data_IF_956974119852
#
_entry.id   IF_956974119852
#
_cell.length_a   1.000
_cell.length_b   1.000
_cell.length_c   1.000
_cell.angle_alpha   90.00
_cell.angle_beta   90.00
_cell.angle_gamma   90.00
#
_symmetry.space_group_name_H-M   'P 1'
#
loop_
_entity.id
_entity.type
_entity.pdbx_description
1 polymer ?
#
# COMPACT_ATOMS: atom_id res chain seq x y z
N UNK A 1 20.62 5.44 2.18
CA UNK A 1 20.49 4.44 3.55
C UNK A 1 19.74 5.19 4.58
N UNK A 2 20.52 5.74 5.37
CA UNK A 2 19.89 6.38 6.51
C UNK A 2 18.42 7.07 7.28
N UNK A 3 17.90 7.19 6.13
CA UNK A 3 16.44 7.57 6.02
C UNK A 3 15.53 6.63 5.75
N UNK A 4 15.94 5.65 5.14
CA UNK A 4 14.88 4.44 5.19
C UNK A 4 15.15 3.14 6.28
N UNK A 5 16.37 3.14 6.80
CA UNK A 5 16.33 2.93 8.42
C UNK A 5 15.48 3.42 9.23
N UNK A 6 15.83 4.56 9.45
CA UNK A 6 14.63 5.31 10.25
C UNK A 6 13.43 5.45 10.46
N UNK A 7 12.99 5.30 8.96
CA UNK A 7 11.62 5.10 8.92
C UNK A 7 11.23 3.61 9.05
N UNK A 8 11.70 2.29 8.78
CA UNK A 8 11.58 1.82 8.91
C UNK A 8 11.39 1.22 10.60
N UNK A 9 12.10 1.71 11.45
CA UNK A 9 12.37 2.03 12.95
C UNK A 9 10.79 2.72 13.47
N UNK A 10 10.58 4.10 12.40
CA UNK A 10 8.79 4.64 13.12
C UNK A 10 7.92 3.45 12.42
N UNK A 11 7.98 2.99 11.15
CA UNK A 11 6.72 2.10 11.01
C UNK A 11 6.54 0.65 11.71
N UNK A 12 7.50 0.59 12.49
CA UNK A 12 7.03 -0.62 13.68
C UNK A 12 6.78 -0.50 14.83
N UNK A 13 5.96 0.35 15.03
CA UNK A 13 5.26 1.34 15.87
C UNK A 13 3.93 1.36 15.60
N UNK A 14 3.60 1.91 14.67
CA UNK A 14 2.38 1.82 13.57
C UNK A 14 1.39 1.13 14.36
N UNK A 15 0.31 1.33 14.42
CA UNK A 15 -0.97 0.18 15.01
C UNK A 15 -1.39 -0.31 13.60
N UNK A 16 -1.32 0.62 12.58
CA UNK A 16 -2.60 -0.07 11.47
C UNK A 16 -1.37 -0.33 9.89
N UNK A 17 -0.15 -0.23 10.18
CA UNK A 17 0.75 -1.32 9.09
C UNK A 17 1.80 -2.30 9.77
N UNK A 18 2.37 -2.83 8.60
CA UNK A 18 3.75 -3.76 9.23
C UNK A 18 4.28 -3.76 7.93
N UNK A 19 5.61 -3.24 7.92
CA UNK A 19 6.53 -3.91 7.28
C UNK A 19 7.49 -5.46 6.92
N UNK A 20 7.79 -5.75 5.93
CA UNK A 20 8.26 -7.16 5.65
C UNK A 20 9.21 -6.33 4.15
N UNK A 21 10.58 -7.35 5.01
CA UNK A 21 11.58 -6.94 3.68
C UNK A 21 12.33 -8.69 2.94
N UNK A 22 11.36 -9.27 1.99
CA UNK A 22 11.76 -10.58 1.07
C UNK A 22 12.93 -10.64 0.95
N UNK A 23 14.02 -9.69 0.85
CA UNK A 23 15.53 -9.50 0.68
C UNK A 23 16.32 -8.56 1.43
N UNK A 24 17.28 -9.21 1.87
CA UNK A 24 18.01 -8.31 2.74
C UNK A 24 18.94 -7.37 2.12
N UNK A 25 19.42 -8.13 0.82
CA UNK A 25 20.20 -7.77 -0.20
C UNK A 25 20.03 -6.11 -0.84
N UNK A 26 18.56 -6.62 -1.00
CA UNK A 26 17.78 -5.53 -2.11
C UNK A 26 16.65 -4.39 -0.80
N UNK A 27 17.26 -3.29 0.02
CA UNK A 27 16.93 -2.12 1.05
C UNK A 27 16.03 -1.54 -0.11
N UNK A 28 15.89 -1.53 -0.75
CA UNK A 28 14.57 -0.72 -1.81
C UNK A 28 13.33 -1.41 -2.51
N UNK A 29 13.09 -2.74 -2.00
CA UNK A 29 12.15 -3.18 -2.58
C UNK A 29 11.24 -3.52 -1.08
N UNK A 30 10.03 -2.73 -0.36
CA UNK A 30 9.59 -2.61 0.90
C UNK A 30 8.20 -3.84 0.35
N UNK A 31 7.57 -4.47 1.37
CA UNK A 31 6.10 -4.98 1.63
C UNK A 31 5.69 -4.31 2.55
N UNK A 32 4.53 -3.61 2.13
CA UNK A 32 3.90 -3.55 3.58
C UNK A 32 2.18 -3.68 3.62
N UNK A 33 1.70 -4.64 5.09
CA UNK A 33 0.76 -4.73 5.39
C UNK A 33 0.06 -3.58 5.67
N UNK A 34 -1.12 -3.37 5.85
CA UNK A 34 -2.00 -2.11 6.27
C UNK A 34 -3.47 -2.29 5.92
N UNK A 35 -4.19 -1.69 7.39
CA UNK A 35 -5.56 -1.93 7.69
C UNK A 35 -6.52 -1.24 6.42
N UNK A 36 -7.28 -1.78 6.42
CA UNK A 36 -8.53 -0.86 5.20
C UNK A 36 -9.24 0.83 6.29
N UNK A 37 -9.64 1.58 5.62
CA UNK A 37 -10.24 2.58 6.04
C UNK A 37 -10.76 2.75 6.98
N UNK A 38 -11.28 3.14 7.83
CA UNK A 38 -12.36 3.12 8.58
C UNK A 38 -13.82 3.66 8.14
N UNK A 39 -14.78 3.58 8.22
CA UNK A 39 -15.97 4.01 7.95
C UNK A 39 -16.30 4.14 6.51
N UNK A 40 -15.93 2.91 6.15
CA UNK A 40 -15.70 2.52 4.79
C UNK A 40 -16.08 0.88 4.39
N UNK A 41 -16.71 0.60 3.35
CA UNK A 41 -16.54 -0.73 3.09
C UNK A 41 -15.51 -1.60 2.73
N UNK A 42 -13.96 -0.94 3.23
CA UNK A 42 -12.69 -1.55 3.25
C UNK A 42 -12.51 -1.78 4.96
N UNK A 43 -13.16 -1.32 6.01
CA UNK A 43 -13.29 -1.91 6.59
C UNK A 43 -12.94 -3.05 7.52
N UNK A 44 -12.04 -3.38 8.27
CA UNK A 44 -11.61 -4.77 8.82
C UNK A 44 -10.33 -5.94 8.19
N UNK A 45 -10.57 -5.01 6.72
CA UNK A 45 -9.75 -6.06 5.68
C UNK A 45 -8.14 -5.39 6.11
N UNK A 46 -7.16 -6.28 5.45
CA UNK A 46 -5.77 -6.16 5.51
C UNK A 46 -4.95 -6.03 3.94
N UNK A 47 -4.83 -5.12 3.80
CA UNK A 47 -3.97 -5.03 2.33
C UNK A 47 -2.83 -5.12 2.26
N UNK A 48 -1.80 -5.54 1.22
CA UNK A 48 -0.76 -5.58 1.04
C UNK A 48 -0.36 -4.83 -0.62
N UNK A 49 0.55 -3.95 -0.22
CA UNK A 49 1.42 -3.39 -1.28
C UNK A 49 2.88 -3.63 -1.13
N UNK A 50 3.28 -3.27 -2.81
CA UNK A 50 4.98 -3.71 -2.76
C UNK A 50 5.53 -1.88 -2.95
N UNK A 51 6.35 -1.66 -2.99
CA UNK A 51 6.95 -0.37 -3.10
C UNK A 51 8.29 -0.40 -3.54
N UNK A 52 8.87 0.02 -4.74
CA UNK A 52 10.25 0.01 -5.12
C UNK A 52 10.69 1.54 -4.97
N UNK A 53 11.73 1.27 -4.00
CA UNK A 53 11.99 2.56 -3.67
C UNK A 53 13.35 3.15 -4.10
N UNK A 54 13.65 2.67 -5.49
CA UNK A 54 15.18 2.85 -5.80
C UNK A 54 15.78 4.36 -6.06
N UNK A 55 15.06 4.92 -6.37
CA UNK A 55 15.32 6.63 -6.44
C UNK A 55 14.92 7.41 -5.15
N UNK A 56 14.18 7.06 -4.09
CA UNK A 56 13.62 7.33 -2.74
C UNK A 56 14.72 8.06 -2.23
N UNK A 57 15.00 9.00 -1.57
CA UNK A 57 13.49 10.36 -1.61
C UNK A 57 13.53 10.90 -2.77
N UNK A 58 14.28 11.25 -3.69
CA UNK A 58 14.48 12.32 -4.43
C UNK A 58 13.20 12.01 -5.82
N UNK A 59 12.61 10.58 -6.14
CA UNK A 59 11.20 10.30 -6.47
C UNK A 59 10.77 9.48 -5.24
N UNK A 60 9.13 9.63 -6.04
CA UNK A 60 8.35 8.99 -5.08
C UNK A 60 8.26 7.41 -5.87
N UNK A 61 7.97 6.04 -4.67
CA UNK A 61 8.14 4.94 -4.94
C UNK A 61 7.40 4.75 -6.28
N UNK A 62 7.40 3.53 -7.32
CA UNK A 62 6.57 2.59 -7.76
C UNK A 62 5.75 2.29 -6.67
N UNK A 63 4.22 1.85 -7.02
CA UNK A 63 3.48 1.08 -6.02
C UNK A 63 2.49 -0.03 -6.48
N UNK A 64 2.38 -1.40 -5.95
CA UNK A 64 1.62 -2.17 -6.46
C UNK A 64 0.91 -2.35 -5.39
N UNK A 65 -0.53 -2.94 -5.78
CA UNK A 65 -1.41 -4.07 -4.78
C UNK A 65 -0.98 -5.40 -4.57
N UNK A 66 -0.89 -6.36 -3.64
CA UNK A 66 -0.56 -7.37 -3.86
C UNK A 66 -1.53 -8.58 -4.17
N UNK A 67 -2.57 -7.76 -2.90
CA UNK A 67 -3.92 -8.64 -3.30
C UNK A 67 -5.00 -8.00 -3.34
N UNK A 68 -5.90 -9.15 -3.64
CA UNK A 68 -7.41 -8.90 -4.10
C UNK A 68 -7.98 -7.32 -3.19
N UNK A 69 -8.61 -6.60 -3.59
CA UNK A 69 -9.32 -5.77 -2.41
C UNK A 69 -10.69 -4.88 -2.97
N UNK A 70 -10.86 -4.95 -4.34
CA UNK A 70 -12.05 -5.11 -5.11
C UNK A 70 -11.63 -2.88 -5.43
N UNK A 71 -10.34 -2.38 -4.93
CA UNK A 71 -10.20 -1.11 -4.89
C UNK A 71 -9.39 -0.63 -6.59
N UNK A 72 -8.03 -1.68 -6.30
CA UNK A 72 -6.65 -1.81 -6.98
C UNK A 72 -7.08 -3.34 -8.04
N UNK A 73 -6.23 -2.63 -9.38
CA UNK A 73 -5.83 -3.98 -9.93
C UNK A 73 -4.98 -4.29 -9.11
N UNK A 74 -4.37 -5.90 -9.11
CA UNK A 74 -3.35 -6.74 -8.25
C UNK A 74 -1.83 -6.37 -9.64
N UNK A 75 -0.78 -6.34 -8.96
CA UNK A 75 0.62 -6.13 -9.33
C UNK A 75 0.62 -5.55 -10.63
N UNK A 76 -0.38 -4.10 -10.31
CA UNK A 76 -0.01 -3.28 -11.73
C UNK A 76 0.37 -1.94 -10.60
N UNK A 77 1.34 -1.40 -11.51
CA UNK A 77 1.60 0.14 -11.07
C UNK A 77 0.62 0.86 -10.80
N UNK A 78 0.20 1.21 -9.83
CA UNK A 78 -0.68 2.54 -9.25
C UNK A 78 -0.29 3.89 -9.66
N UNK A 79 -1.07 4.79 -10.30
CA UNK A 79 -0.84 5.91 -10.05
C UNK A 79 -1.56 7.01 -9.28
N UNK A 80 -1.09 7.22 -8.70
CA UNK A 80 -1.49 8.04 -7.72
C UNK A 80 -1.03 9.80 -7.74
N UNK A 81 -1.38 10.99 -8.31
CA UNK A 81 -0.92 11.83 -8.03
C UNK A 81 -0.65 12.33 -6.74
N UNK A 82 1.40 12.59 -7.15
CA UNK A 82 1.82 13.25 -5.78
C UNK A 82 2.27 12.31 -5.16
N UNK A 83 2.41 11.24 -5.09
CA UNK A 83 2.70 9.64 -4.27
C UNK A 83 2.88 8.80 -5.32
N UNK A 84 3.12 8.64 -6.40
CA UNK A 84 3.98 7.52 -7.27
C UNK A 84 4.51 7.72 -8.31
N UNK A 85 5.55 6.98 -8.35
CA UNK A 85 6.81 7.43 -9.57
C UNK A 85 5.98 7.61 -10.90
N UNK A 86 5.28 7.24 -11.10
CA UNK A 86 4.16 7.12 -12.77
C UNK A 86 3.27 8.77 -12.47
N UNK A 87 3.01 9.30 -11.56
CA UNK A 87 2.80 10.85 -11.24
C UNK A 87 3.47 11.17 -10.10
N UNK A 88 4.15 12.07 -10.78
CA UNK A 88 5.43 12.77 -9.81
C UNK A 88 4.99 13.90 -9.61
N UNK A 89 4.47 14.79 -10.54
CA UNK A 89 4.02 16.19 -9.93
C UNK A 89 3.58 16.20 -8.58
N UNK A 90 4.27 17.43 -8.16
CA UNK A 90 3.77 17.51 -6.93
C UNK A 90 4.36 16.32 -5.52
N UNK A 91 5.06 16.12 -5.80
CA UNK A 91 6.30 14.99 -5.20
C UNK A 91 7.28 16.08 -4.14
N UNK A 92 6.98 15.68 -2.89
CA UNK A 92 7.58 16.45 -2.54
C UNK A 92 8.53 15.60 -1.36
N UNK A 93 10.07 15.86 -1.90
CA UNK A 93 11.19 14.48 -1.48
C UNK A 93 11.32 14.09 0.07
N UNK A 94 11.13 13.30 0.63
CA UNK A 94 11.25 12.99 2.16
C UNK A 94 10.09 12.94 2.39
N UNK A 95 8.81 12.85 2.08
CA UNK A 95 7.59 12.21 2.07
C UNK A 95 7.90 10.76 2.68
N UNK A 96 6.99 10.58 3.94
CA UNK A 96 7.44 9.54 5.09
C UNK A 96 6.41 8.11 3.89
N UNK A 97 7.40 7.27 4.19
CA UNK A 97 6.62 6.00 3.65
C UNK A 97 5.04 5.78 4.14
N UNK A 98 5.09 6.01 5.57
CA UNK A 98 4.06 5.68 6.28
C UNK A 98 2.96 6.51 5.78
N UNK A 99 3.10 7.87 5.70
CA UNK A 99 1.91 9.11 4.93
C UNK A 99 1.70 8.36 3.67
N UNK A 100 2.66 7.72 2.53
CA UNK A 100 2.11 7.30 1.34
C UNK A 100 0.72 6.33 1.57
N UNK A 101 1.49 4.99 2.45
CA UNK A 101 0.45 4.29 2.33
C UNK A 101 -0.68 4.75 3.65
N UNK A 102 -0.32 5.53 4.35
CA UNK A 102 -1.80 5.98 4.45
C UNK A 102 -2.68 6.53 3.91
N UNK A 103 -2.15 7.20 2.69
CA UNK A 103 -3.31 8.05 1.86
C UNK A 103 -3.45 6.76 0.72
N UNK A 104 -2.48 5.74 0.62
CA UNK A 104 -3.25 4.70 -0.72
C UNK A 104 -4.17 3.93 0.47
N UNK A 105 -4.30 4.05 1.71
CA UNK A 105 -5.50 3.02 2.57
C UNK A 105 -6.49 4.56 2.07
N UNK A 106 -6.84 5.83 1.97
CA UNK A 106 -7.56 6.78 2.30
C UNK A 106 -7.77 6.65 0.27
N UNK A 107 -7.24 6.54 -0.59
CA UNK A 107 -7.68 6.74 -1.65
C UNK A 107 -8.31 5.27 -2.32
N UNK A 108 -7.99 4.10 -1.04
CA UNK A 108 -9.29 3.05 -1.44
C UNK A 108 -11.02 3.50 -1.94
N UNK A 109 -11.29 4.39 -0.68
CA UNK A 109 -12.66 4.80 -0.27
C UNK A 109 -12.92 6.47 -1.35
N UNK A 110 -12.13 6.24 -2.26
CA UNK A 110 -12.40 7.74 -2.86
C UNK A 110 -12.98 7.20 -3.97
N UNK A 111 -14.68 7.43 -4.28
CA UNK A 111 -15.37 7.60 -5.69
C UNK A 111 -15.71 8.04 -6.51
N UNK A 112 -14.98 9.12 -6.81
CA UNK A 112 -14.78 10.28 -7.53
C UNK A 112 -13.16 9.76 -8.40
N UNK A 113 -12.88 10.26 -9.35
CA UNK A 113 -11.48 10.07 -10.21
C UNK A 113 -10.74 9.03 -10.04
N UNK A 114 -11.18 8.06 -10.23
CA UNK A 114 -10.95 6.55 -10.27
C UNK A 114 -10.36 6.08 -11.71
N UNK A 115 -9.97 7.27 -12.24
CA UNK A 115 -9.35 7.05 -13.79
C UNK A 115 -7.98 6.47 -13.79
N UNK A 116 -7.53 6.84 -12.91
CA UNK A 116 -5.47 6.34 -12.90
C UNK A 116 -5.45 5.21 -13.14
N UNK A 117 -4.39 4.93 -13.34
CA UNK A 117 -3.58 4.20 -13.57
C UNK A 117 -3.31 2.61 -12.54
N UNK A 118 -4.36 1.53 -12.93
CA UNK A 118 -4.08 0.74 -11.40
C UNK A 118 -5.28 0.77 -10.36
N UNK A 119 -6.26 1.56 -10.65
CA UNK A 119 -7.82 1.88 -10.22
C UNK A 119 -8.75 0.83 -11.15
N UNK A 120 -9.41 0.31 -10.04
CA UNK A 120 -10.88 -0.40 -10.45
C UNK A 120 -11.36 0.87 -10.35
N UNK A 121 -12.40 1.04 -12.05
CA UNK A 121 -12.40 2.56 -12.19
C UNK A 121 -14.27 2.85 -11.73
N UNK A 122 -14.99 1.37 -11.33
CA UNK A 122 -16.42 1.15 -10.68
C UNK A 122 -16.38 0.13 -9.73
N UNK A 123 -16.51 0.87 -8.20
CA UNK A 123 -16.36 0.17 -6.98
C UNK A 123 -17.79 -0.81 -7.01
N UNK A 124 -17.58 -1.69 -7.07
CA UNK A 124 -19.07 -3.03 -6.85
C UNK A 124 -18.78 -3.31 -5.27
N UNK A 125 -19.96 -3.17 -4.26
CA UNK A 125 -19.86 -3.38 -2.75
C UNK A 125 -19.51 -5.07 -2.70
N UNK A 126 -20.32 -5.79 -3.41
CA UNK A 126 -19.64 -7.19 -3.19
C UNK A 126 -19.18 -7.85 -3.23
N UNK A 127 -18.20 -7.38 -4.56
CA UNK A 127 -16.39 -7.87 -4.53
C UNK A 127 -15.79 -6.90 -3.90
N UNK A 128 -16.25 -5.73 -3.12
CA UNK A 128 -15.49 -5.09 -1.87
C UNK A 128 -15.54 -5.99 -1.05
N UNK A 129 -16.59 -6.71 -0.53
CA UNK A 129 -16.71 -7.11 0.43
C UNK A 129 -16.11 -8.82 0.58
N UNK A 130 -16.43 -9.52 -0.42
CA UNK A 130 -15.76 -10.93 -0.96
C UNK A 130 -14.39 -10.38 -0.78
N UNK A 131 -13.60 -9.44 -1.21
CA UNK A 131 -12.12 -9.07 -1.38
C UNK A 131 -11.66 -8.69 0.25
N UNK A 132 -12.73 -8.05 1.02
CA UNK A 132 -12.39 -7.77 2.37
C UNK A 132 -11.75 -9.17 3.13
N UNK A 133 -12.94 -9.96 2.92
CA UNK A 133 -13.23 -10.96 3.83
C UNK A 133 -11.73 -12.28 3.78
N UNK A 134 -11.79 -12.14 2.21
CA UNK A 134 -10.70 -12.99 2.30
C UNK A 134 -9.20 -12.48 2.49
N UNK A 135 -8.82 -11.16 2.14
CA UNK A 135 -7.73 -10.00 2.24
C UNK A 135 -7.24 -10.85 3.89
N UNK A 136 -7.71 -10.89 4.98
CA UNK A 136 -7.60 -11.14 6.40
C UNK A 136 -6.97 -12.83 6.37
N UNK A 137 -6.83 -13.77 5.46
CA UNK A 137 -5.72 -15.01 5.27
C UNK A 137 -4.95 -14.56 4.46
N UNK A 138 -4.61 -13.69 3.41
CA UNK A 138 -3.91 -13.44 2.72
C UNK A 138 -2.51 -13.68 2.87
N UNK A 139 -1.56 -14.44 2.09
CA UNK A 139 -0.15 -14.60 2.39
C UNK A 139 0.08 -14.08 1.25
N UNK A 140 1.73 -13.54 1.15
CA UNK A 140 2.62 -12.82 0.14
C UNK A 140 3.97 -13.71 0.47
N UNK A 141 4.15 -13.67 -1.15
CA UNK A 141 5.71 -14.75 -0.62
C UNK A 141 6.99 -13.54 -0.43
N UNK A 142 6.71 -12.50 0.58
CA UNK A 142 7.83 -12.26 1.57
C UNK A 142 7.68 -12.44 2.53
N UNK A 143 6.64 -13.26 3.23
CA UNK A 143 6.93 -13.52 4.09
C UNK A 143 5.42 -13.47 5.48
N UNK A 144 4.61 -11.98 4.60
CA UNK A 144 3.62 -11.59 5.31
C UNK A 144 2.01 -12.76 5.30
N UNK A 145 2.26 -12.87 6.09
CA UNK A 145 1.06 -13.61 6.89
C UNK A 145 -0.30 -12.64 7.77
N UNK A 146 -1.49 -12.42 6.84
CA UNK A 146 -2.31 -11.74 7.31
C UNK A 146 -3.65 -12.05 8.53
N UNK A 147 -2.92 -13.07 8.63
CA UNK A 147 -4.03 -14.10 9.65
C UNK A 147 -3.29 -13.96 10.86
N UNK A 148 -1.78 -13.31 11.09
CA UNK A 148 -1.11 -13.12 12.29
C UNK A 148 -1.13 -11.75 12.28
N UNK A 149 -1.60 -10.79 11.84
CA UNK A 149 -1.42 -9.43 11.73
C UNK A 149 -2.23 -8.72 13.00
N UNK A 150 -1.97 -7.57 13.09
CA UNK A 150 -3.04 -6.78 14.28
C UNK A 150 -3.72 -7.54 14.89
N UNK A 151 -3.39 -8.64 15.78
CA UNK A 151 -3.92 -8.93 16.59
C UNK A 151 -3.35 -8.37 18.40
#
# INVERSE_FOLDING_TARGET
MKILAKQFGDMKKSPNMVAFFPDKMNPFNWHISFKGPVDSDFQGGIYHCQLKLTDYPDKPPEIRIMNESGAYLINHPLCIHGLSANNPQDWTPGTQISTIVEALAMYMNLRTDRGGSGFIHQLDQEVIKKCRDASVRFKCACGADHSTLFK
#
